data_IF_595063256054
#
_entry.id   IF_595063256054
#
_cell.length_a   1.000
_cell.length_b   1.000
_cell.length_c   1.000
_cell.angle_alpha   90.00
_cell.angle_beta   90.00
_cell.angle_gamma   90.00
#
_symmetry.space_group_name_H-M   'P 1'
#
loop_
_entity.id
_entity.type
_entity.pdbx_description
1 polymer ?
#
# COMPACT_ATOMS: atom_id res chain seq x y z
N UNK A 1 -0.72 9.41 -18.04
CA UNK A 1 -0.48 7.91 -18.21
C UNK A 1 0.55 7.16 -17.66
N UNK A 2 1.88 7.52 -17.08
CA UNK A 2 2.22 6.58 -16.10
C UNK A 2 1.96 5.88 -15.01
N UNK A 3 1.11 7.25 -13.98
CA UNK A 3 0.94 6.47 -12.91
C UNK A 3 -0.11 5.50 -12.94
N UNK A 4 -1.06 5.63 -14.35
CA UNK A 4 -2.14 4.23 -14.54
C UNK A 4 -1.49 2.88 -14.59
N UNK A 5 -0.67 3.14 -15.71
CA UNK A 5 0.21 1.79 -16.53
C UNK A 5 0.91 1.31 -14.90
N UNK A 6 1.95 1.99 -14.41
CA UNK A 6 2.51 1.49 -12.80
C UNK A 6 1.05 0.88 -11.71
N UNK A 7 0.25 1.70 -11.98
CA UNK A 7 -0.97 1.11 -10.73
C UNK A 7 -1.43 0.11 -11.46
N UNK A 8 -1.55 -0.37 -12.59
CA UNK A 8 -2.00 -1.06 -13.20
C UNK A 8 -1.54 -2.63 -13.01
N UNK A 9 0.40 -2.48 -13.41
CA UNK A 9 1.35 -3.53 -13.51
C UNK A 9 1.31 -4.19 -11.53
N UNK A 10 1.40 -3.23 -10.97
CA UNK A 10 1.27 -3.46 -9.66
C UNK A 10 0.46 -4.05 -8.92
N UNK A 11 -0.79 -3.79 -9.34
CA UNK A 11 -2.17 -4.60 -9.25
C UNK A 11 -2.44 -5.53 -9.40
N UNK A 12 -1.80 -6.07 -10.29
CA UNK A 12 -2.26 -7.41 -11.34
C UNK A 12 -1.90 -8.37 -9.92
N UNK A 13 -0.50 -8.45 -9.61
CA UNK A 13 0.09 -9.68 -8.99
C UNK A 13 -0.39 -9.25 -7.41
N UNK A 14 -0.63 -8.21 -6.74
CA UNK A 14 -1.49 -7.87 -5.40
C UNK A 14 -3.22 -8.45 -5.17
N UNK A 15 -3.91 -8.10 -6.23
CA UNK A 15 -4.94 -8.38 -6.66
C UNK A 15 -5.51 -10.17 -6.50
N UNK A 16 -5.45 -10.23 -5.45
CA UNK A 16 -5.92 -11.82 -5.24
C UNK A 16 -7.47 -11.81 -4.40
N UNK A 17 -8.43 -11.86 -5.45
CA UNK A 17 -9.54 -11.91 -5.14
C UNK A 17 -9.86 -12.75 -4.11
N UNK A 18 -10.76 -12.28 -2.64
CA UNK A 18 -10.88 -13.32 -1.82
C UNK A 18 -9.65 -13.38 -1.33
N UNK A 19 -8.34 -13.05 -1.19
CA UNK A 19 -7.35 -13.01 -0.71
C UNK A 19 -6.75 -12.02 -0.16
N UNK A 20 -6.71 -11.00 -1.03
CA UNK A 20 -6.38 -9.82 -0.78
C UNK A 20 -7.21 -8.75 -0.21
N UNK A 21 -7.01 -8.16 0.85
CA UNK A 21 -7.77 -7.34 1.28
C UNK A 21 -7.81 -5.80 1.34
N UNK A 22 -7.81 -5.89 -0.47
CA UNK A 22 -7.71 -4.64 -1.10
C UNK A 22 -9.08 -3.97 -0.98
N UNK A 23 -10.12 -4.33 -0.87
CA UNK A 23 -11.40 -3.55 -0.66
C UNK A 23 -11.69 -2.57 0.42
N UNK A 24 -10.71 -2.47 0.95
CA UNK A 24 -10.68 -1.31 2.32
C UNK A 24 -9.66 -0.25 2.12
N UNK A 25 -9.33 0.54 0.79
CA UNK A 25 -8.38 1.16 1.09
C UNK A 25 -6.59 1.15 1.79
N UNK A 26 -6.69 -0.24 1.33
CA UNK A 26 -5.35 -0.74 1.52
C UNK A 26 -4.73 -0.91 0.18
N UNK A 27 -3.13 -0.29 0.38
CA UNK A 27 -2.74 0.32 -1.20
C UNK A 27 -1.22 -0.30 -0.75
N UNK A 28 -0.67 -1.15 -2.07
CA UNK A 28 0.95 -1.45 -1.79
C UNK A 28 2.19 -0.01 -2.13
N UNK A 29 1.17 0.78 -2.84
CA UNK A 29 2.09 2.02 -3.80
C UNK A 29 0.98 3.45 -3.29
N UNK A 30 2.11 4.08 -3.34
CA UNK A 30 1.02 5.35 -3.36
C UNK A 30 2.03 6.78 -4.18
N UNK A 31 1.67 6.97 -5.34
CA UNK A 31 2.12 7.84 -6.16
C UNK A 31 2.56 9.38 -5.67
N UNK A 32 3.68 9.82 -5.85
CA UNK A 32 3.68 11.29 -5.47
C UNK A 32 4.78 11.65 -6.24
N UNK A 33 4.59 12.55 -7.13
CA UNK A 33 5.54 13.35 -8.19
C UNK A 33 5.90 15.02 -7.25
N UNK A 34 7.14 14.57 -6.51
CA UNK A 34 7.82 16.30 -6.15
C UNK A 34 7.96 17.07 -7.33
N UNK A 35 7.86 18.39 -7.03
CA UNK A 35 7.84 19.38 -7.59
C UNK A 35 9.38 19.91 -6.88
N UNK A 36 9.89 20.86 -8.11
CA UNK A 36 11.43 21.91 -7.30
C UNK A 36 12.02 20.79 -6.41
N UNK A 37 12.25 20.26 -6.82
CA UNK A 37 13.58 19.17 -6.48
C UNK A 37 14.96 20.02 -6.72
N UNK A 38 15.85 20.03 -5.71
CA UNK A 38 16.85 19.92 -5.57
C UNK A 38 17.66 19.55 -6.44
N UNK A 39 19.11 20.03 -7.74
CA UNK A 39 20.18 19.80 -8.68
C UNK A 39 21.01 18.94 -8.27
N UNK A 40 20.78 17.86 -8.87
CA UNK A 40 22.09 17.31 -8.73
C UNK A 40 21.60 15.38 -7.97
N UNK A 41 21.58 14.34 -8.49
CA UNK A 41 21.24 13.21 -8.06
C UNK A 41 21.88 12.30 -6.49
N UNK A 42 22.39 12.73 -6.03
CA UNK A 42 22.92 12.53 -4.46
C UNK A 42 22.05 13.75 -4.00
N UNK A 43 21.81 14.66 -4.17
CA UNK A 43 20.91 15.67 -3.36
C UNK A 43 19.18 15.64 -3.74
N UNK A 44 18.80 15.19 -4.59
CA UNK A 44 17.67 14.46 -5.09
C UNK A 44 17.24 13.62 -4.45
N UNK A 45 18.30 12.09 -4.37
CA UNK A 45 17.70 11.18 -3.29
C UNK A 45 17.34 11.89 -2.17
N UNK A 46 18.50 12.56 -1.39
CA UNK A 46 18.52 12.52 0.24
C UNK A 46 16.97 13.47 0.61
N UNK A 47 16.81 14.18 -0.44
CA UNK A 47 15.60 15.34 -0.62
C UNK A 47 14.05 14.18 -0.90
N UNK A 48 14.09 13.37 -1.31
CA UNK A 48 13.38 12.22 -1.70
C UNK A 48 13.14 11.28 -0.13
N UNK A 49 14.50 10.92 0.27
CA UNK A 49 13.90 10.41 1.85
C UNK A 49 13.62 11.03 2.65
N UNK A 50 14.01 12.10 2.70
CA UNK A 50 13.74 13.26 3.55
C UNK A 50 12.05 13.57 3.19
N UNK A 51 11.18 13.71 2.45
CA UNK A 51 10.06 14.03 2.01
C UNK A 51 9.20 12.54 2.34
N UNK A 52 9.76 11.77 2.34
CA UNK A 52 9.26 10.37 2.43
C UNK A 52 8.90 10.20 3.99
N UNK A 53 10.15 10.50 4.72
CA UNK A 53 9.96 10.61 6.74
C UNK A 53 9.00 11.50 6.70
N UNK A 54 8.89 12.58 6.10
CA UNK A 54 8.29 13.67 6.80
C UNK A 54 6.44 13.05 6.30
N UNK A 55 6.27 12.53 5.59
CA UNK A 55 5.10 11.98 5.09
C UNK A 55 4.44 11.24 5.87
N UNK A 56 5.46 10.38 6.50
CA UNK A 56 5.34 8.89 7.16
C UNK A 56 4.77 9.34 8.59
N UNK A 57 5.57 10.69 8.87
CA UNK A 57 5.80 11.55 10.43
C UNK A 57 4.04 11.96 10.47
N UNK A 58 4.02 12.89 8.96
CA UNK A 58 2.44 13.31 9.32
C UNK A 58 1.49 12.97 9.69
N UNK A 59 1.54 11.22 8.86
CA UNK A 59 0.42 10.30 9.07
C UNK A 59 -0.07 10.19 10.15
N UNK A 60 0.96 9.92 10.76
CA UNK A 60 1.42 9.35 12.17
C UNK A 60 0.73 10.39 13.13
N UNK A 61 1.10 11.57 13.21
CA UNK A 61 0.44 12.55 13.57
C UNK A 61 -0.65 13.23 13.71
N UNK A 62 -1.16 13.21 12.26
CA UNK A 62 -2.81 13.31 12.01
C UNK A 62 -3.14 12.03 12.87
N UNK A 63 -2.93 11.09 12.55
CA UNK A 63 -3.80 9.58 13.32
C UNK A 63 -3.86 10.07 14.90
N UNK A 64 -3.16 10.17 15.22
CA UNK A 64 -2.88 10.36 16.68
C UNK A 64 -3.80 11.32 17.05
N UNK A 65 -3.68 13.35 16.92
CA UNK A 65 -4.15 13.60 17.08
C UNK A 65 -6.05 13.55 16.81
N UNK A 66 -6.30 12.79 15.31
CA UNK A 66 -7.71 12.59 15.33
C UNK A 66 -8.25 11.33 16.51
N UNK A 67 -7.44 10.47 16.72
CA UNK A 67 -7.46 9.83 17.85
C UNK A 67 -7.94 10.27 19.46
N UNK A 68 -6.94 11.04 19.70
CA UNK A 68 -6.85 11.85 20.96
C UNK A 68 -8.73 12.88 20.83
N UNK A 69 -8.97 13.77 19.46
CA UNK A 69 -9.93 14.57 19.64
C UNK A 69 -11.38 13.54 19.32
N UNK A 70 -11.14 12.32 18.69
CA UNK A 70 -12.29 11.20 19.16
C UNK A 70 -12.67 11.02 20.39
N UNK A 71 -11.29 10.47 21.06
CA UNK A 71 -11.93 9.83 22.70
C UNK A 71 -12.14 11.26 23.22
N UNK A 72 -11.64 12.45 23.46
CA UNK A 72 -12.01 13.86 23.62
C UNK A 72 -14.25 13.83 23.80
N UNK A 73 -14.50 12.84 22.69
CA UNK A 73 -15.87 13.36 22.31
C UNK A 73 -16.05 14.57 21.65
N UNK A 74 -15.15 14.98 20.46
CA UNK A 74 -15.18 16.24 19.62
C UNK A 74 -16.61 16.02 19.12
N UNK A 75 -17.45 17.10 18.98
CA UNK A 75 -18.45 16.96 18.31
C UNK A 75 -17.89 16.81 16.71
N UNK A 76 -17.30 17.76 16.39
CA UNK A 76 -17.38 17.95 14.97
C UNK A 76 -16.62 16.74 14.13
N UNK A 77 -15.66 16.07 14.63
CA UNK A 77 -14.98 15.02 14.12
C UNK A 77 -16.54 13.60 14.25
N UNK A 78 -17.38 13.51 15.27
CA UNK A 78 -17.77 12.66 15.32
C UNK A 78 -19.06 13.25 13.93
N UNK A 79 -19.57 14.48 14.13
CA UNK A 79 -20.32 14.54 12.95
C UNK A 79 -19.48 14.35 11.39
N UNK A 80 -18.40 14.83 11.04
CA UNK A 80 -17.91 14.73 10.27
C UNK A 80 -18.32 13.03 9.68
N UNK A 81 -17.77 12.16 11.08
CA UNK A 81 -17.99 10.75 10.61
C UNK A 81 -19.04 9.87 10.30
N UNK A 82 -20.24 10.79 11.22
CA UNK A 82 -21.62 10.20 10.47
C UNK A 82 -22.53 10.78 9.38
N UNK A 83 -21.79 11.69 9.18
CA UNK A 83 -21.99 12.58 7.78
C UNK A 83 -21.67 11.96 6.55
N UNK A 84 -20.19 11.08 7.15
CA UNK A 84 -18.92 10.53 5.76
C UNK A 84 -18.03 11.32 5.18
N UNK A 85 -17.98 12.87 5.60
CA UNK A 85 -17.54 14.21 5.17
C UNK A 85 -15.77 14.01 5.81
N UNK A 86 -16.16 12.72 6.75
CA UNK A 86 -14.45 12.65 7.72
C UNK A 86 -14.26 11.42 7.65
N UNK A 87 -13.19 10.91 6.59
CA UNK A 87 -12.64 9.33 6.97
C UNK A 87 -12.55 9.10 8.33
N UNK A 88 -12.10 7.68 8.88
CA UNK A 88 -11.75 7.38 10.29
C UNK A 88 -10.78 7.26 9.82
N UNK A 89 -9.72 7.97 10.38
CA UNK A 89 -8.03 7.92 10.70
C UNK A 89 -7.64 6.59 11.68
N UNK A 90 -8.39 6.13 12.25
CA UNK A 90 -7.90 4.89 13.20
C UNK A 90 -7.71 4.18 12.70
N UNK A 91 -7.71 4.01 11.18
CA UNK A 91 -7.95 2.43 10.33
C UNK A 91 -6.52 2.84 9.39
N UNK A 92 -6.56 3.95 9.30
CA UNK A 92 -5.27 4.17 8.08
C UNK A 92 -4.40 4.29 9.26
N UNK A 93 -3.12 3.26 8.85
CA UNK A 93 -1.65 3.54 9.37
C UNK A 93 -1.12 3.12 8.24
N UNK A 94 0.08 3.55 8.53
CA UNK A 94 1.54 3.65 7.55
C UNK A 94 1.80 1.99 7.63
N UNK A 95 2.01 1.44 6.79
CA UNK A 95 2.54 -0.02 6.44
C UNK A 95 4.10 0.25 6.82
N UNK A 96 5.22 -0.50 7.22
CA UNK A 96 6.32 -0.40 7.99
C UNK A 96 7.19 -0.17 6.84
N UNK A 97 7.15 -0.65 5.93
CA UNK A 97 7.81 -1.09 4.91
C UNK A 97 7.76 -0.27 3.91
N UNK A 98 6.17 0.48 4.04
CA UNK A 98 6.56 2.19 3.42
C UNK A 98 7.15 2.89 4.06
N UNK A 99 7.80 3.12 5.19
CA UNK A 99 8.42 3.64 5.91
C UNK A 99 9.81 3.11 5.73
N UNK A 100 10.08 2.11 5.23
CA UNK A 100 11.96 1.54 5.51
C UNK A 100 12.03 1.16 3.49
N UNK A 101 11.19 1.48 3.36
CA UNK A 101 11.75 1.48 1.56
C UNK A 101 10.99 2.80 0.99
N UNK A 102 11.33 3.25 -0.03
CA UNK A 102 11.77 3.98 -1.26
C UNK A 102 11.53 3.62 -2.55
N UNK A 103 10.94 3.40 -4.01
CA UNK A 103 10.69 3.58 -5.28
C UNK A 103 11.01 4.68 -5.65
N UNK A 104 11.90 5.16 -6.76
CA UNK A 104 11.89 6.41 -7.49
C UNK A 104 11.80 5.49 -9.14
N UNK A 105 10.92 5.52 -9.79
CA UNK A 105 10.74 5.82 -11.27
C UNK A 105 11.41 6.81 -11.94
N UNK A 106 12.49 6.90 -12.47
CA UNK A 106 12.58 8.01 -13.32
C UNK A 106 11.87 8.16 -14.95
N UNK A 107 11.12 9.01 -15.04
CA UNK A 107 10.18 9.19 -16.10
C UNK A 107 11.07 9.45 -17.48
N UNK A 108 12.17 9.48 -17.25
CA UNK A 108 13.21 9.44 -18.45
C UNK A 108 13.30 8.11 -18.81
N UNK A 109 13.43 6.48 -17.72
CA UNK A 109 13.60 5.73 -18.40
C UNK A 109 12.14 5.20 -18.57
N UNK A 110 10.88 5.51 -19.24
CA UNK A 110 10.04 5.21 -19.36
C UNK A 110 9.28 5.62 -20.75
N UNK A 111 9.70 4.86 -21.54
CA UNK A 111 8.65 5.14 -23.10
C UNK A 111 7.29 5.43 -23.15
N UNK A 112 6.78 6.14 -23.85
CA UNK A 112 5.44 6.35 -24.59
C UNK A 112 4.73 5.52 -25.14
N UNK A 113 5.71 4.42 -25.61
CA UNK A 113 5.16 3.04 -26.01
C UNK A 113 4.74 1.94 -24.94
N UNK A 114 5.24 2.09 -23.73
CA UNK A 114 5.05 1.52 -22.01
C UNK A 114 3.93 1.14 -21.44
N UNK A 115 3.36 0.11 -21.69
CA UNK A 115 1.96 -0.29 -21.63
C UNK A 115 1.55 -1.10 -20.31
N UNK A 116 0.66 -1.55 -19.34
CA UNK A 116 0.88 -2.02 -17.92
C UNK A 116 0.98 -3.74 -18.22
N UNK A 117 1.72 -4.54 -19.03
CA UNK A 117 2.27 -5.57 -19.67
C UNK A 117 3.85 -5.58 -19.51
N UNK A 118 4.36 -4.23 -20.21
CA UNK A 118 5.78 -4.31 -20.49
C UNK A 118 6.28 -3.17 -19.74
N UNK A 119 5.69 -2.80 -18.92
CA UNK A 119 6.49 -1.61 -17.68
C UNK A 119 7.05 -2.07 -16.15
N UNK A 120 6.92 -3.52 -16.15
CA UNK A 120 7.80 -4.15 -15.18
C UNK A 120 9.26 -3.91 -15.64
N UNK A 121 9.54 -4.34 -16.69
CA UNK A 121 11.06 -4.14 -17.25
C UNK A 121 11.89 -2.52 -17.14
N UNK A 122 10.90 -1.82 -16.77
CA UNK A 122 11.74 -0.52 -16.29
C UNK A 122 12.60 -0.26 -15.47
N UNK A 123 13.53 0.44 -15.87
CA UNK A 123 14.88 0.54 -14.61
C UNK A 123 14.34 1.90 -13.71
N UNK A 124 14.51 1.21 -12.35
CA UNK A 124 14.29 2.50 -10.90
C UNK A 124 14.78 1.88 -10.03
N UNK A 125 14.98 2.89 -9.07
CA UNK A 125 15.94 3.13 -7.72
C UNK A 125 15.10 2.52 -6.85
N UNK A 126 15.50 1.51 -6.52
CA UNK A 126 14.84 0.89 -4.52
C UNK A 126 15.98 1.49 -3.84
N UNK A 127 15.58 1.98 -2.77
CA UNK A 127 16.06 2.91 -1.70
C UNK A 127 15.62 2.47 -0.31
N UNK A 128 16.96 1.96 0.39
CA UNK A 128 16.66 1.80 2.12
C UNK A 128 17.08 3.23 2.46
N UNK A 129 15.19 3.59 3.39
CA UNK A 129 15.53 5.18 4.24
C UNK A 129 16.25 4.97 5.33
N UNK A 130 16.52 3.40 5.98
CA UNK A 130 16.90 3.23 7.48
C UNK A 130 16.12 3.36 8.00
N UNK A 131 14.92 3.70 8.28
CA UNK A 131 14.00 2.88 9.01
C UNK A 131 13.49 1.85 9.03
N UNK A 132 14.14 0.83 10.09
CA UNK A 132 13.72 -0.24 10.23
C UNK A 132 12.88 -1.00 11.17
N UNK A 133 12.60 0.11 11.88
CA UNK A 133 12.07 -0.17 13.60
C UNK A 133 10.82 -0.59 13.44
N UNK A 134 10.69 -1.71 14.20
CA UNK A 134 9.42 -2.45 14.10
C UNK A 134 9.41 -3.59 13.15
N UNK A 135 10.40 -3.98 11.97
CA UNK A 135 10.42 -4.79 11.25
C UNK A 135 10.71 -5.93 11.65
N UNK A 136 10.53 -7.26 11.18
CA UNK A 136 10.20 -8.56 11.92
C UNK A 136 11.94 -8.78 11.89
N UNK A 137 12.92 -8.26 10.52
CA UNK A 137 14.02 -8.81 10.41
C UNK A 137 14.76 -7.44 9.22
N UNK A 138 16.05 -6.84 9.72
CA UNK A 138 16.69 -6.24 9.07
C UNK A 138 16.62 -6.56 7.27
N UNK A 139 16.09 -5.56 6.33
CA UNK A 139 16.23 -5.56 4.84
C UNK A 139 17.33 -6.05 5.12
N UNK A 140 17.39 -7.38 3.92
CA UNK A 140 18.80 -7.43 3.27
C UNK A 140 18.41 -7.77 1.70
N UNK A 141 19.37 -7.61 0.67
CA UNK A 141 19.26 -7.24 -0.28
C UNK A 141 19.35 -8.28 -1.19
N UNK A 142 20.25 -9.34 -0.32
CA UNK A 142 20.86 -10.57 -0.98
C UNK A 142 20.04 -12.02 -1.91
N UNK A 143 18.81 -11.57 -1.72
CA UNK A 143 17.40 -12.47 -2.64
C UNK A 143 17.34 -11.69 -3.56
N UNK A 144 17.86 -10.32 -4.05
CA UNK A 144 17.99 -9.83 -5.25
C UNK A 144 19.31 -9.71 -5.82
N UNK A 145 20.34 -9.38 -5.41
CA UNK A 145 21.57 -9.76 -5.52
C UNK A 145 21.79 -9.48 -7.57
N UNK A 146 21.80 -10.86 -7.70
CA UNK A 146 22.04 -11.29 -9.12
C UNK A 146 20.98 -10.42 -9.81
N UNK A 147 19.83 -9.52 -9.71
CA UNK A 147 19.42 -8.81 -10.61
C UNK A 147 19.39 -7.33 -9.95
N UNK A 148 20.43 -6.84 -10.08
CA UNK A 148 20.71 -5.34 -9.28
C UNK A 148 21.86 -5.20 -10.64
N UNK A 149 21.23 -3.89 -11.00
CA UNK A 149 22.17 -3.46 -12.50
C UNK A 149 23.24 -2.87 -11.96
N UNK A 150 22.88 -1.92 -10.65
CA UNK A 150 24.17 -1.06 -10.02
C UNK A 150 23.65 -0.78 -8.88
N UNK A 151 25.04 -0.23 -8.27
CA UNK A 151 24.64 0.70 -6.68
C UNK A 151 24.80 2.11 -7.17
N UNK A 152 24.16 2.97 -6.25
CA UNK A 152 24.27 4.46 -6.38
C UNK A 152 24.18 5.12 -4.63
N UNK A 153 24.76 6.21 -4.38
CA UNK A 153 24.54 7.08 -3.13
C UNK A 153 26.11 5.92 -1.92
N UNK A 154 26.11 7.14 -0.95
CA UNK A 154 26.74 6.01 -0.44
C UNK A 154 26.14 4.82 0.67
N UNK A 155 26.87 3.92 1.27
CA UNK A 155 26.49 2.84 1.67
C UNK A 155 25.70 2.02 1.06
N UNK A 156 25.89 2.24 -0.37
CA UNK A 156 25.06 0.76 -0.88
C UNK A 156 23.23 0.93 -0.80
N UNK A 157 22.61 2.14 0.11
CA UNK A 157 21.76 2.39 -0.08
C UNK A 157 20.67 2.36 -1.10
N UNK A 158 21.19 2.82 -2.29
CA UNK A 158 20.44 2.63 -3.78
C UNK A 158 20.68 1.60 -4.13
N UNK A 159 20.04 1.24 -4.95
CA UNK A 159 20.13 0.28 -6.00
C UNK A 159 19.01 -0.09 -7.17
N UNK A 160 20.05 -0.28 -8.16
CA UNK A 160 19.21 0.30 -9.72
C UNK A 160 19.04 -1.63 -10.07
N UNK A 161 17.37 -2.15 -10.25
CA UNK A 161 17.19 -2.53 -10.80
C UNK A 161 15.69 -2.70 -11.33
N UNK A 162 15.26 -3.61 -11.81
CA UNK A 162 13.38 -3.10 -12.35
C UNK A 162 12.34 -3.09 -12.13
N UNK A 163 11.63 -2.86 -12.36
CA UNK A 163 9.85 -2.69 -11.72
C UNK A 163 9.57 -3.91 -11.33
N UNK A 164 9.66 -5.17 -11.92
CA UNK A 164 9.40 -6.23 -11.88
C UNK A 164 10.08 -6.75 -10.22
N UNK A 165 11.84 -7.05 -10.43
CA UNK A 165 12.29 -7.44 -9.78
C UNK A 165 11.95 -6.57 -8.10
N UNK A 166 11.93 -5.04 -8.17
CA UNK A 166 11.01 -4.83 -7.22
C UNK A 166 9.98 -4.99 -6.33
N UNK A 167 9.02 -4.65 -7.36
CA UNK A 167 7.54 -5.39 -6.60
C UNK A 167 7.81 -6.58 -5.76
N UNK A 168 8.73 -7.25 -7.04
CA UNK A 168 8.37 -9.32 -6.02
C UNK A 168 9.45 -9.35 -4.87
N UNK A 169 10.49 -8.55 -4.77
CA UNK A 169 11.19 -8.27 -3.65
C UNK A 169 10.06 -7.57 -2.47
N UNK A 170 9.39 -6.78 -2.24
CA UNK A 170 8.72 -5.79 -1.50
C UNK A 170 7.39 -6.48 -1.39
N UNK A 171 6.72 -7.39 -1.94
CA UNK A 171 5.79 -8.70 -1.82
C UNK A 171 6.34 -9.75 -1.22
N UNK A 172 7.73 -10.01 -1.17
CA UNK A 172 8.09 -11.11 -0.52
C UNK A 172 8.61 -10.24 1.05
N UNK A 173 8.94 -9.35 1.35
CA UNK A 173 9.13 -8.75 2.57
C UNK A 173 7.92 -8.42 2.71
N UNK A 174 6.74 -8.29 2.21
CA UNK A 174 4.89 -7.95 2.78
C UNK A 174 4.97 -9.31 3.45
N UNK A 175 4.84 -10.37 2.75
CA UNK A 175 4.22 -11.60 3.06
C UNK A 175 5.13 -11.97 4.63
N UNK A 176 6.74 -11.69 5.10
CA UNK A 176 7.35 -11.88 5.78
C UNK A 176 7.08 -11.60 7.12
N UNK A 177 7.06 -10.10 6.71
CA UNK A 177 5.72 -9.08 7.76
C UNK A 177 4.65 -9.67 8.15
N UNK A 178 3.76 -10.42 7.35
CA UNK A 178 2.34 -10.77 7.79
C UNK A 178 2.64 -12.41 8.64
N UNK A 179 3.83 -12.64 8.34
CA UNK A 179 4.12 -14.20 9.00
C UNK A 179 4.43 -13.97 10.32
N UNK A 180 5.27 -13.39 10.38
CA UNK A 180 5.87 -12.71 12.38
C UNK A 180 5.11 -12.03 13.04
N UNK A 181 3.87 -11.26 12.30
CA UNK A 181 3.32 -9.99 13.21
C UNK A 181 1.90 -10.98 13.37
N UNK A 182 1.99 -11.56 12.59
CA UNK A 182 0.21 -11.81 12.15
C UNK A 182 -0.63 -11.36 11.77
N UNK A 183 -1.80 -11.25 11.43
CA UNK A 183 -2.87 -10.05 11.13
C UNK A 183 -3.19 -9.04 12.26
N UNK A 184 -2.19 -8.60 12.82
CA UNK A 184 -2.25 -7.23 13.98
C UNK A 184 -1.85 -6.30 13.34
N UNK A 185 -1.85 -5.93 11.77
CA UNK A 185 -2.02 -5.10 11.04
C UNK A 185 -3.12 -4.89 10.43
N UNK A 186 -4.27 -5.97 10.19
CA UNK A 186 -5.65 -6.29 10.10
C UNK A 186 -6.40 -6.07 10.78
N UNK A 187 -6.01 -5.86 12.77
CA UNK A 187 -6.98 -5.71 13.37
C UNK A 187 -7.13 -4.54 14.16
N UNK A 188 -7.20 -3.84 13.64
CA UNK A 188 -7.60 -2.77 14.71
C UNK A 188 -8.88 -3.05 15.32
N UNK A 189 -8.12 -3.47 16.54
CA UNK A 189 -9.77 -3.97 17.40
C UNK A 189 -10.32 -2.73 17.83
N UNK A 190 -12.19 -2.68 17.50
CA UNK A 190 -13.05 -2.16 17.27
C UNK A 190 -13.53 -1.99 15.83
N UNK A 191 -12.75 -1.87 14.28
CA UNK A 191 -13.47 -1.35 13.32
C UNK A 191 -15.26 -2.18 13.30
N UNK A 192 -15.83 -0.61 13.48
CA UNK A 192 -17.05 -0.38 13.21
C UNK A 192 -17.23 -0.55 11.70
N UNK A 193 -18.35 -1.21 11.56
CA UNK A 193 -18.80 -1.65 9.68
C UNK A 193 -19.46 -0.78 10.00
N UNK A 194 -19.98 0.11 8.31
CA UNK A 194 -20.71 1.32 8.55
C UNK A 194 -21.76 0.83 8.71
N UNK A 195 -22.88 2.00 9.59
CA UNK A 195 -23.87 1.47 9.99
C UNK A 195 -25.12 0.56 9.12
N UNK A 196 -24.84 0.67 8.07
CA UNK A 196 -25.99 -0.37 7.27
C UNK A 196 -24.97 -1.96 7.10
N UNK A 197 -23.42 -1.80 6.65
CA UNK A 197 -23.05 -3.29 6.73
C UNK A 197 -23.26 -4.16 8.43
N UNK A 198 -23.07 -3.16 9.30
CA UNK A 198 -23.19 -3.59 10.42
C UNK A 198 -24.63 -4.10 10.82
N UNK A 199 -25.35 -3.64 10.21
CA UNK A 199 -26.92 -3.86 10.10
C UNK A 199 -27.38 -5.27 9.05
N UNK A 200 -26.60 -5.21 8.02
CA UNK A 200 -26.61 -6.38 6.94
C UNK A 200 -26.12 -7.71 7.77
N UNK A 201 -25.38 -7.65 8.61
CA UNK A 201 -24.34 -8.30 9.19
C UNK A 201 -25.09 -9.06 10.26
N UNK A 202 -26.42 -8.52 10.94
CA UNK A 202 -26.87 -8.67 11.99
C UNK A 202 -28.15 -9.87 11.42
N UNK A 203 -28.23 -9.68 10.27
CA UNK A 203 -29.46 -10.18 9.41
C UNK A 203 -28.91 -11.47 8.71
N UNK A 204 -27.66 -11.87 8.97
CA UNK A 204 -26.71 -13.10 8.35
C UNK A 204 -26.88 -14.24 9.45
N UNK A 205 -27.23 -15.70 8.74
CA UNK A 205 -27.03 -16.92 9.59
C UNK A 205 -26.00 -16.88 10.53
N UNK A 206 -24.72 -16.26 10.22
CA UNK A 206 -23.65 -16.42 11.30
C UNK A 206 -23.33 -15.62 12.50
N UNK A 207 -24.42 -14.72 12.66
CA UNK A 207 -25.00 -13.27 13.50
C UNK A 207 -24.06 -13.53 14.63
N UNK A 208 -23.71 -14.64 15.29
CA UNK A 208 -22.95 -15.30 16.74
C UNK A 208 -21.44 -15.16 16.66
N UNK A 209 -21.14 -14.88 15.22
CA UNK A 209 -19.54 -14.83 15.23
C UNK A 209 -19.18 -13.46 15.28
N UNK A 210 -18.23 -12.92 16.16
CA UNK A 210 -17.49 -12.11 16.39
C UNK A 210 -16.98 -11.57 14.59
N UNK A 211 -17.77 -10.65 13.88
CA UNK A 211 -17.10 -9.86 12.82
C UNK A 211 -16.01 -9.00 12.84
N UNK A 212 -15.02 -9.81 12.31
CA UNK A 212 -13.21 -9.88 12.35
C UNK A 212 -13.63 -8.74 11.57
N UNK A 213 -13.43 -7.65 11.26
CA UNK A 213 -12.68 -6.31 10.16
C UNK A 213 -13.15 -6.85 8.66
N UNK A 214 -12.98 -5.99 7.87
CA UNK A 214 -13.11 -6.78 6.34
C UNK A 214 -12.02 -7.94 6.19
N UNK A 215 -12.61 -8.97 5.79
CA UNK A 215 -11.64 -10.31 5.71
C UNK A 215 -12.09 -11.33 4.43
N UNK A 216 -11.20 -11.24 3.27
CA UNK A 216 -11.26 -11.94 2.48
C UNK A 216 -11.74 -13.16 2.90
N UNK A 217 -11.76 -13.82 3.95
CA UNK A 217 -12.46 -15.12 4.58
C UNK A 217 -13.83 -15.41 4.02
N UNK A 218 -14.62 -13.68 4.33
CA UNK A 218 -15.80 -13.91 4.05
C UNK A 218 -16.27 -14.75 2.26
N UNK A 219 -15.62 -14.39 1.59
CA UNK A 219 -15.72 -15.43 0.49
C UNK A 219 -15.46 -16.54 0.68
N UNK A 220 -17.42 -17.49 0.04
CA UNK A 220 -16.94 -18.73 -0.16
C UNK A 220 -16.04 -19.09 -1.63
N UNK A 221 -15.12 -19.53 -1.28
CA UNK A 221 -13.92 -19.96 -2.77
C UNK A 221 -14.52 -20.95 -3.57
N UNK A 222 -15.23 -22.08 -2.95
CA UNK A 222 -15.98 -22.89 -3.50
C UNK A 222 -16.88 -22.60 -4.26
N UNK A 223 -17.68 -22.10 -3.79
CA UNK A 223 -19.43 -21.65 -4.47
C UNK A 223 -18.96 -20.42 -5.52
N UNK A 224 -17.73 -19.76 -5.25
CA UNK A 224 -17.16 -18.84 -6.19
C UNK A 224 -16.33 -18.66 -6.67
N UNK A 225 -15.82 -19.31 -7.37
CA UNK A 225 -14.50 -20.09 -7.77
C UNK A 225 -13.75 -18.78 -8.43
N UNK A 226 -14.37 -17.74 -8.93
CA UNK A 226 -13.88 -16.69 -9.43
C UNK A 226 -14.28 -15.57 -9.28
N UNK A 227 -13.47 -14.35 -9.36
CA UNK A 227 -14.40 -12.79 -8.82
C UNK A 227 -15.46 -12.95 -9.71
N UNK A 228 -16.69 -12.28 -9.44
CA UNK A 228 -17.54 -12.02 -10.01
C UNK A 228 -18.06 -10.53 -9.10
N UNK A 229 -19.34 -10.23 -9.88
CA UNK A 229 -20.45 -8.83 -9.56
C UNK A 229 -19.56 -7.81 -10.47
N UNK A 230 -20.20 -6.22 -9.84
CA UNK A 230 -19.72 -5.01 -10.02
C UNK A 230 -18.36 -4.56 -10.11
N UNK A 231 -17.80 -5.26 -8.65
CA UNK A 231 -16.24 -5.03 -8.89
C UNK A 231 -15.28 -5.47 -10.01
N UNK A 232 -15.55 -6.91 -9.90
CA UNK A 232 -15.04 -7.25 -11.36
C UNK A 232 -14.84 -6.59 -12.86
N UNK A 233 -16.40 -6.09 -13.19
CA UNK A 233 -16.48 -5.32 -14.11
C UNK A 233 -16.27 -3.98 -13.72
N UNK A 234 -16.38 -3.33 -12.76
CA UNK A 234 -15.34 -1.97 -12.85
C UNK A 234 -13.84 -2.00 -13.04
N UNK A 235 -12.93 -3.41 -12.23
CA UNK A 235 -11.72 -3.38 -12.27
C UNK A 235 -11.38 -3.74 -13.75
N UNK A 236 -12.24 -4.99 -14.75
CA UNK A 236 -11.68 -5.12 -16.11
C UNK A 236 -11.85 -3.78 -16.74
N UNK A 237 -12.65 -2.90 -16.61
CA UNK A 237 -12.95 -1.58 -17.53
C UNK A 237 -11.68 -0.56 -17.05
N UNK A 238 -11.48 -0.42 -15.78
CA UNK A 238 -9.87 0.33 -15.25
C UNK A 238 -8.65 -0.23 -16.08
N UNK A 239 -8.70 -1.20 -15.87
CA UNK A 239 -7.26 -2.79 -16.26
C UNK A 239 -7.25 -2.30 -18.04
N UNK A 240 -8.76 -2.44 -18.86
CA UNK A 240 -7.98 -1.99 -20.29
C UNK A 240 -7.65 -0.25 -20.43
N UNK A 241 -8.03 0.21 -19.62
CA UNK A 241 -7.38 1.75 -20.75
C UNK A 241 -6.45 1.61 -20.53
N UNK A 242 -5.59 0.87 -20.45
CA UNK A 242 -4.25 1.46 -20.24
C UNK A 242 -2.69 0.07 -20.45
N UNK A 243 -4.09 -1.12 -20.80
CA UNK A 243 -3.23 -2.45 -21.68
C UNK A 243 -2.98 -2.55 -23.08
#
# INVERSE_FOLDING_TARGET
LLVIVLRNYIYRPWSRPYRSDIEHQRYICNFITPWDLPLGDNSVIAALIAISKAICAEADTRRRVYAERLAAGDGEVHRGLRSGALQDLRYHLVHLLFRALLVIVDYEYYEAEDDSTTVGRVSLSLIRTGIEDRLSAPISLGSIADKIDGYKGEAQAVVNTTLETAIDFIMGLEQRELATSGSQFLMADGWDASGDFSRWWKEQPWEDEPFTGPNSRFGNTEEYPEWLGAGKHSDSFIMRKHE
#
